data_IF_095260090172
#
_entry.id   IF_095260090172
#
_cell.length_a   1.000
_cell.length_b   1.000
_cell.length_c   1.000
_cell.angle_alpha   90.00
_cell.angle_beta   90.00
_cell.angle_gamma   90.00
#
_symmetry.space_group_name_H-M   'P 1'
#
loop_
_entity.id
_entity.type
_entity.pdbx_description
1 polymer ?
#
# COMPACT_ATOMS: atom_id res chain seq x y z
N UNK A 1 -17.00 11.77 -3.45
CA UNK A 1 -15.06 11.41 -2.53
C UNK A 1 -14.09 11.80 -3.59
N UNK A 2 -13.10 12.55 -3.77
CA UNK A 2 -11.66 12.26 -4.53
C UNK A 2 -10.58 11.28 -3.16
N UNK A 3 -9.84 10.57 -4.20
CA UNK A 3 -8.93 9.90 -3.02
C UNK A 3 -8.01 10.38 -1.95
N UNK A 4 -7.58 11.99 -2.69
CA UNK A 4 -6.85 12.83 -1.65
C UNK A 4 -7.74 12.87 -0.18
N UNK A 5 -8.90 13.53 -0.50
CA UNK A 5 -10.31 13.35 0.68
C UNK A 5 -10.16 12.01 1.98
N UNK A 6 -10.07 11.23 1.35
CA UNK A 6 -9.69 9.91 2.31
C UNK A 6 -8.34 9.94 2.93
N UNK A 7 -7.23 10.13 1.75
CA UNK A 7 -5.92 10.51 2.32
C UNK A 7 -5.69 11.31 3.37
N UNK A 8 -6.47 12.45 3.30
CA UNK A 8 -6.16 13.66 4.13
C UNK A 8 -6.91 13.44 5.43
N UNK A 9 -7.99 12.75 5.27
CA UNK A 9 -8.32 12.12 7.23
C UNK A 9 -7.93 11.15 7.55
N UNK A 10 -7.34 10.04 6.80
CA UNK A 10 -6.10 8.82 7.20
C UNK A 10 -5.13 9.81 7.96
N UNK A 11 -4.68 11.00 6.86
CA UNK A 11 -3.48 11.37 8.00
C UNK A 11 -3.70 12.20 9.09
N UNK A 12 -4.50 12.73 9.06
CA UNK A 12 -5.08 13.60 10.11
C UNK A 12 -4.92 12.93 11.34
N UNK A 13 -5.40 11.36 11.21
CA UNK A 13 -5.57 10.23 12.75
C UNK A 13 -3.54 9.95 12.62
N UNK A 14 -2.99 9.26 11.43
CA UNK A 14 -1.52 9.39 11.94
C UNK A 14 -1.33 10.04 12.71
N UNK A 15 -0.68 11.76 11.58
CA UNK A 15 -0.53 12.49 12.22
C UNK A 15 -0.83 12.80 14.20
N UNK A 16 -1.80 12.46 14.66
CA UNK A 16 -2.29 12.30 16.27
C UNK A 16 -1.39 10.97 16.56
N UNK A 17 -0.79 10.13 15.81
CA UNK A 17 0.01 9.08 16.51
C UNK A 17 1.29 8.94 16.70
N UNK A 18 1.45 9.76 15.48
CA UNK A 18 3.16 9.98 15.08
C UNK A 18 4.06 11.53 15.34
N UNK A 19 2.84 12.01 15.76
CA UNK A 19 3.30 14.00 16.18
C UNK A 19 3.64 14.76 15.25
N UNK A 20 3.07 14.13 14.39
CA UNK A 20 3.08 15.29 13.09
C UNK A 20 4.25 14.59 11.87
N UNK A 21 4.52 13.50 12.13
CA UNK A 21 5.74 13.17 11.79
C UNK A 21 4.97 12.07 10.07
N UNK A 22 3.66 12.33 9.83
CA UNK A 22 3.16 11.94 8.47
C UNK A 22 3.38 13.14 7.55
N UNK A 23 3.48 12.49 6.27
CA UNK A 23 3.52 13.62 5.56
C UNK A 23 2.77 13.48 3.95
N UNK A 24 1.90 13.89 4.37
CA UNK A 24 1.28 14.01 2.44
C UNK A 24 2.20 14.21 1.23
N UNK A 25 1.95 13.64 -0.28
CA UNK A 25 2.64 14.18 -1.00
C UNK A 25 4.35 14.45 -0.85
N UNK A 26 4.86 13.57 -0.12
CA UNK A 26 6.12 13.92 -0.30
C UNK A 26 6.97 12.77 -1.49
N UNK A 27 7.97 13.57 -2.07
CA UNK A 27 8.84 12.77 -3.38
C UNK A 27 9.67 11.25 -2.58
N UNK A 28 9.27 10.12 -2.96
CA UNK A 28 10.00 9.23 -2.60
C UNK A 28 10.66 8.18 -3.85
N UNK A 29 11.93 8.09 -3.56
CA UNK A 29 12.23 7.90 -5.21
C UNK A 29 12.07 8.50 -6.57
N UNK A 30 11.40 7.92 -7.63
CA UNK A 30 11.41 8.26 -8.82
C UNK A 30 9.47 8.53 -9.05
N UNK A 31 8.75 8.82 -7.44
CA UNK A 31 7.25 9.39 -7.61
C UNK A 31 6.61 9.88 -6.77
N UNK A 32 5.64 10.51 -6.40
CA UNK A 32 4.61 11.02 -5.07
C UNK A 32 3.95 9.88 -4.51
N UNK A 33 4.20 9.26 -3.55
CA UNK A 33 3.17 8.31 -2.73
C UNK A 33 2.44 9.24 -1.63
N UNK A 34 1.14 8.75 -1.91
CA UNK A 34 0.02 9.30 -0.94
C UNK A 34 0.21 9.82 0.52
N UNK A 35 1.08 8.64 1.33
CA UNK A 35 1.31 8.27 2.42
C UNK A 35 2.50 8.17 3.00
N UNK A 36 3.57 9.11 3.45
CA UNK A 36 4.76 9.06 3.65
C UNK A 36 4.91 8.98 5.61
N UNK A 37 5.49 7.72 6.22
CA UNK A 37 5.98 8.41 7.45
C UNK A 37 7.29 7.88 7.54
N UNK A 38 8.36 9.06 8.65
CA UNK A 38 9.25 9.21 8.73
C UNK A 38 9.63 8.99 9.92
N UNK A 39 10.57 8.58 10.80
CA UNK A 39 11.12 8.57 12.14
C UNK A 39 12.64 8.56 11.94
N UNK A 40 13.35 9.55 12.45
CA UNK A 40 14.67 9.92 12.89
C UNK A 40 15.06 10.07 11.22
N UNK A 41 14.67 10.23 10.37
CA UNK A 41 15.36 10.60 8.99
C UNK A 41 15.06 9.70 8.45
N UNK A 42 14.76 8.27 8.41
CA UNK A 42 14.18 7.27 8.34
C UNK A 42 12.66 7.49 7.06
N UNK A 43 12.38 6.68 6.37
CA UNK A 43 11.16 6.10 5.77
C UNK A 43 10.93 4.83 6.46
N UNK A 44 9.84 4.64 7.45
CA UNK A 44 9.47 3.93 8.15
C UNK A 44 8.21 3.51 7.67
N UNK A 45 7.28 3.43 6.60
CA UNK A 45 6.25 3.68 6.15
C UNK A 45 5.67 4.28 4.83
N UNK A 46 5.11 3.66 4.10
CA UNK A 46 4.97 4.13 2.62
C UNK A 46 3.78 3.77 2.27
N UNK A 47 2.71 4.02 2.06
CA UNK A 47 1.36 3.41 1.83
C UNK A 47 0.70 4.09 0.34
N UNK A 48 -0.08 4.08 -0.67
CA UNK A 48 -0.51 4.11 -1.63
C UNK A 48 -2.49 3.94 -1.32
N UNK A 49 -3.13 5.11 -1.79
CA UNK A 49 -4.62 4.66 -1.95
C UNK A 49 -5.37 4.79 -2.77
N UNK A 50 -6.04 4.26 -3.22
CA UNK A 50 -6.78 4.00 -4.71
C UNK A 50 -8.26 3.65 -4.85
N UNK A 51 -9.12 3.65 -5.39
CA UNK A 51 -10.21 3.27 -5.40
C UNK A 51 -10.03 2.33 -6.55
N UNK A 52 -10.63 1.16 -5.95
CA UNK A 52 -10.47 -0.13 -6.77
C UNK A 52 -11.08 -0.22 -8.05
N UNK A 53 -10.47 -0.86 -8.97
CA UNK A 53 -10.90 -0.67 -10.78
C UNK A 53 -10.32 -1.88 -10.96
N UNK A 54 -10.38 -3.00 -10.83
CA UNK A 54 -10.34 -4.02 -11.53
C UNK A 54 -8.73 -4.85 -11.30
N UNK A 55 -8.82 -6.00 -11.36
CA UNK A 55 -7.42 -6.95 -11.36
C UNK A 55 -6.01 -6.14 -11.93
N UNK A 56 -6.46 -5.26 -12.85
CA UNK A 56 -4.93 -5.41 -13.96
C UNK A 56 -4.87 -3.62 -13.03
N UNK A 57 -5.81 -2.46 -12.53
CA UNK A 57 -5.21 -1.54 -11.64
C UNK A 57 -4.58 -1.81 -10.44
N UNK A 58 -5.14 -2.51 -9.67
CA UNK A 58 -4.03 -3.50 -8.88
C UNK A 58 -2.94 -3.78 -8.42
N UNK A 59 -2.85 -4.45 -10.04
CA UNK A 59 -1.24 -5.04 -10.43
C UNK A 59 -0.50 -3.55 -10.61
N UNK A 60 -0.58 -2.84 -11.65
CA UNK A 60 -0.71 -1.57 -11.71
C UNK A 60 -0.06 -0.51 -10.92
N UNK A 61 -0.73 -0.53 -9.56
CA UNK A 61 -0.54 -0.24 -8.61
C UNK A 61 0.33 -0.61 -7.35
N UNK A 62 0.42 -1.80 -7.31
CA UNK A 62 1.90 -2.30 -7.20
C UNK A 62 2.69 -2.61 -7.58
N UNK A 63 2.87 -2.55 -9.00
CA UNK A 63 4.10 -2.33 -9.58
C UNK A 63 4.63 -0.49 -8.93
N UNK A 64 3.36 0.44 -9.27
CA UNK A 64 3.86 1.68 -8.92
C UNK A 64 4.05 1.81 -7.51
N UNK A 65 3.49 1.25 -6.43
CA UNK A 65 3.95 1.06 -4.74
C UNK A 65 5.65 0.52 -4.99
N UNK A 66 5.82 -0.41 -5.56
CA UNK A 66 7.20 -1.15 -5.60
C UNK A 66 8.46 -0.74 -6.32
N UNK A 67 8.37 0.55 -7.06
CA UNK A 67 8.79 1.53 -7.85
C UNK A 67 9.59 2.42 -7.18
N UNK A 68 8.52 2.91 -6.07
CA UNK A 68 9.23 3.64 -4.99
C UNK A 68 9.77 3.34 -4.40
N UNK A 69 9.78 2.49 -3.75
CA UNK A 69 10.73 1.88 -2.63
C UNK A 69 12.25 1.69 -2.97
N UNK A 70 13.10 2.42 -1.79
CA UNK A 70 14.68 2.16 -1.77
C UNK A 70 14.68 0.95 -1.02
N UNK A 71 16.31 0.95 -1.38
CA UNK A 71 16.43 -0.30 -0.07
C UNK A 71 16.47 -0.44 1.28
N UNK A 72 15.81 1.07 1.73
CA UNK A 72 16.28 1.33 3.61
C UNK A 72 13.96 1.06 3.85
N UNK A 73 13.84 0.87 2.50
CA UNK A 73 11.87 0.65 3.11
C UNK A 73 11.66 -0.66 3.24
N UNK A 74 11.34 -1.09 3.83
CA UNK A 74 10.32 -2.57 4.75
C UNK A 74 9.51 -2.80 4.75
N UNK A 75 8.62 -1.57 4.76
CA UNK A 75 6.78 -1.68 5.26
C UNK A 75 6.60 -0.78 4.35
N UNK A 76 5.32 -1.41 3.19
CA UNK A 76 4.56 -0.61 2.48
C UNK A 76 2.97 -1.27 2.58
N UNK A 77 1.76 0.13 2.52
CA UNK A 77 0.41 -0.45 2.71
C UNK A 77 -0.25 0.22 1.02
N UNK A 78 -1.39 -0.85 0.36
CA UNK A 78 -2.05 -0.19 -0.67
C UNK A 78 -3.47 -0.63 0.10
N UNK A 79 -3.82 0.88 0.16
CA UNK A 79 -5.16 0.85 0.61
C UNK A 79 -6.42 1.08 -0.59
N UNK A 80 -7.02 0.39 -0.72
CA UNK A 80 -7.97 0.33 -1.72
C UNK A 80 -9.19 0.76 -0.59
N UNK A 81 -9.92 1.53 -2.03
CA UNK A 81 -11.38 1.82 -1.84
C UNK A 81 -12.14 0.89 -2.84
N UNK A 82 -13.57 0.29 -2.50
CA UNK A 82 -14.51 -0.02 -3.11
C UNK A 82 -15.46 1.28 -2.55
N UNK A 83 -16.35 1.52 -3.96
CA UNK A 83 -17.44 2.21 -4.56
C UNK A 83 -18.75 1.00 -4.82
N UNK A 84 -18.27 -0.32 -5.03
CA UNK A 84 -19.01 -1.04 -5.50
C UNK A 84 -20.22 -1.80 -3.84
N UNK A 85 -21.24 -2.03 -4.03
CA UNK A 85 -22.25 -2.80 -3.27
C UNK A 85 -22.17 -4.34 -3.09
N UNK A 86 -20.99 -4.77 -3.81
CA UNK A 86 -20.59 -6.57 -3.73
C UNK A 86 -18.82 -6.19 -3.09
N UNK A 87 -18.68 -6.17 -1.99
CA UNK A 87 -17.45 -6.09 -1.46
C UNK A 87 -16.97 -7.26 -1.09
N UNK A 88 -17.95 -8.28 -0.82
CA UNK A 88 -17.11 -9.85 -1.09
C UNK A 88 -16.29 -9.93 -2.15
N UNK A 89 -16.71 -10.07 -3.48
CA UNK A 89 -16.29 -9.99 -4.87
C UNK A 89 -15.24 -9.27 -4.77
N UNK A 90 -15.05 -8.59 -4.62
CA UNK A 90 -13.80 -7.27 -4.83
C UNK A 90 -12.70 -7.62 -3.26
N UNK A 91 -13.23 -8.44 -2.48
CA UNK A 91 -11.95 -8.84 -1.61
C UNK A 91 -11.56 -10.39 -2.03
N UNK A 92 -12.21 -11.28 -2.94
CA UNK A 92 -11.73 -12.34 -3.60
C UNK A 92 -10.92 -11.99 -4.88
N UNK A 93 -11.32 -10.94 -5.71
CA UNK A 93 -10.65 -10.99 -6.80
C UNK A 93 -9.23 -10.30 -6.26
N UNK A 94 -8.94 -9.03 -4.89
CA UNK A 94 -7.82 -9.01 -4.39
C UNK A 94 -6.76 -10.08 -4.39
N UNK A 95 -7.33 -11.40 -3.44
CA UNK A 95 -7.03 -12.26 -2.87
C UNK A 95 -6.44 -13.42 -3.80
N UNK A 96 -7.19 -13.49 -5.21
CA UNK A 96 -6.86 -13.86 -6.45
C UNK A 96 -5.84 -13.33 -7.64
N UNK A 97 -5.84 -12.08 -7.43
CA UNK A 97 -4.92 -11.31 -8.58
C UNK A 97 -3.77 -10.75 -7.82
N UNK A 98 -3.24 -10.68 -6.42
CA UNK A 98 -2.21 -10.46 -5.71
C UNK A 98 -1.25 -11.56 -5.81
N UNK A 99 -1.40 -12.77 -5.97
CA UNK A 99 -0.77 -13.46 -6.12
C UNK A 99 0.11 -13.66 -7.93
N UNK A 100 -1.02 -13.17 -8.44
CA UNK A 100 -0.08 -12.98 -10.30
C UNK A 100 0.50 -11.82 -10.64
N UNK A 101 1.04 -11.14 -9.46
CA UNK A 101 2.09 -10.08 -9.45
C UNK A 101 3.19 -10.30 -9.80
N UNK A 102 4.05 -10.00 -11.12
CA UNK A 102 5.26 -10.85 -10.97
C UNK A 102 6.87 -10.36 -9.99
N UNK A 103 6.30 -9.69 -8.83
CA UNK A 103 7.10 -9.69 -7.17
C UNK A 103 6.57 -10.28 -6.44
N UNK A 104 5.61 -10.86 -6.14
CA UNK A 104 5.15 -11.85 -5.48
C UNK A 104 5.82 -12.96 -5.04
N UNK A 105 6.30 -12.94 -3.42
CA UNK A 105 6.78 -14.42 -2.98
C UNK A 105 5.40 -15.41 -2.78
N UNK A 106 4.69 -14.90 -1.68
CA UNK A 106 3.78 -15.81 -0.83
C UNK A 106 2.77 -14.85 0.33
N UNK A 107 1.99 -15.43 0.19
CA UNK A 107 0.92 -14.48 1.29
C UNK A 107 1.74 -14.57 2.87
N UNK A 108 1.50 -13.75 3.55
CA UNK A 108 1.76 -13.96 5.06
C UNK A 108 0.27 -14.29 5.94
N UNK A 109 -0.05 -13.44 6.97
CA UNK A 109 -0.96 -13.09 8.02
C UNK A 109 -2.12 -12.98 6.99
N UNK A 110 -3.16 -13.50 7.27
CA UNK A 110 -5.04 -12.84 6.92
C UNK A 110 -4.74 -12.38 8.48
N UNK A 111 -4.95 -10.95 9.02
CA UNK A 111 -5.39 -10.29 9.99
C UNK A 111 -7.10 -10.18 10.16
N UNK A 112 -7.70 -10.22 8.76
CA UNK A 112 -8.93 -10.05 8.69
C UNK A 112 -9.59 -10.21 7.08
N UNK A 113 -10.62 -10.00 7.05
CA UNK A 113 -11.31 -10.33 5.54
C UNK A 113 -10.52 -9.23 4.60
N UNK A 114 -10.41 -8.04 5.31
CA UNK A 114 -10.33 -6.51 4.20
C UNK A 114 -8.71 -6.33 4.89
N UNK A 115 -8.14 -7.18 6.23
CA UNK A 115 -6.39 -7.00 6.19
C UNK A 115 -5.36 -8.31 5.92
N UNK A 116 -5.12 -8.41 4.93
CA UNK A 116 -4.58 -9.40 4.34
C UNK A 116 -2.56 -8.71 4.00
N UNK A 117 -1.61 -9.19 4.55
CA UNK A 117 -0.17 -9.22 4.35
C UNK A 117 -0.06 -10.33 3.54
N UNK A 118 1.33 -9.81 3.09
CA UNK A 118 1.95 -10.34 1.52
C UNK A 118 3.07 -10.44 1.65
N UNK A 119 4.18 -11.10 1.04
CA UNK A 119 5.46 -10.74 0.95
C UNK A 119 5.95 -10.80 -0.80
N UNK A 120 6.80 -9.34 -0.87
CA UNK A 120 7.41 -9.19 -2.37
C UNK A 120 9.13 -8.98 -2.14
N UNK A 121 9.26 -9.46 -3.37
CA UNK A 121 10.26 -9.24 -3.82
C UNK A 121 11.10 -7.29 -4.35
N UNK A 122 11.67 -6.57 -3.44
CA UNK A 122 11.86 -5.35 -3.91
C UNK A 122 12.41 -5.45 -6.03
N UNK A 123 11.88 -4.57 -6.24
CA UNK A 123 12.41 -4.53 -7.84
C UNK A 123 14.05 -4.67 -8.20
N UNK A 124 14.35 -3.70 -6.88
CA UNK A 124 15.94 -3.23 -7.27
C UNK A 124 16.65 -4.41 -6.45
N UNK A 125 16.27 -4.88 -5.58
CA UNK A 125 16.96 -6.17 -4.98
C UNK A 125 15.99 -7.60 -3.95
N UNK A 126 16.84 -8.70 -5.19
CA UNK A 126 15.91 -9.65 -4.49
C UNK A 126 15.82 -10.75 -3.36
N UNK A 127 16.97 -9.58 -2.53
CA UNK A 127 17.58 -10.41 -1.08
C UNK A 127 16.82 -9.66 -0.33
N UNK A 128 15.89 -8.91 -0.52
CA UNK A 128 15.00 -7.97 0.73
C UNK A 128 13.30 -8.27 0.05
N UNK A 129 13.20 -8.38 1.41
CA UNK A 129 11.74 -8.85 1.68
C UNK A 129 10.67 -7.31 2.19
N UNK A 130 10.21 -7.18 1.05
CA UNK A 130 8.96 -6.44 1.41
C UNK A 130 7.32 -6.64 2.29
N UNK A 131 6.77 -6.07 3.15
CA UNK A 131 5.60 -6.45 3.78
C UNK A 131 4.74 -5.48 2.98
N UNK A 132 3.72 -6.16 2.44
CA UNK A 132 2.70 -5.24 2.00
C UNK A 132 1.42 -5.34 2.76
N UNK A 133 0.38 -5.06 3.44
CA UNK A 133 -0.53 -5.30 3.81
C UNK A 133 -1.82 -4.63 2.74
N UNK A 134 -2.72 -4.79 2.64
CA UNK A 134 -3.50 -4.05 2.02
C UNK A 134 -5.06 -3.73 2.70
N UNK A 135 -5.73 -2.98 3.35
CA UNK A 135 -6.71 -2.32 4.00
C UNK A 135 -7.53 -1.43 2.62
N UNK A 136 -9.52 -2.66 3.25
CA UNK A 136 -10.03 -1.88 2.02
C UNK A 136 -11.39 -1.39 2.95
N UNK A 137 -11.46 -0.46 2.85
CA UNK A 137 -12.31 0.51 3.62
C UNK A 137 -14.06 0.90 2.73
#
# INVERSE_FOLDING_TARGET
MKEEWIRDIILVNLNGHYEGNATSETFNNQGKTDILIRENGKNVFIAECKFWKGEKGLLDTIDQLLGYLTWRDTKAALILFSKKRDFTQVLANIEEGVPKHGNFKRQLDKINDTHIRYLFKQKNDSHKDLYLGHLEK
#
